data_IF_360006151241
#
_entry.id   IF_360006151241
#
_cell.length_a   1.000
_cell.length_b   1.000
_cell.length_c   1.000
_cell.angle_alpha   90.00
_cell.angle_beta   90.00
_cell.angle_gamma   90.00
#
_symmetry.space_group_name_H-M   'P 1'
#
loop_
_entity.id
_entity.type
_entity.pdbx_description
1 polymer ?
#
# COMPACT_ATOMS: atom_id res chain seq x y z
N UNK A 1 22.41 -22.15 -3.53
CA UNK A 1 22.04 -20.58 -4.57
C UNK A 1 21.95 -19.60 -3.62
N UNK A 2 22.55 -18.89 -3.01
CA UNK A 2 22.25 -17.64 -2.05
C UNK A 2 21.66 -16.60 -2.78
N UNK A 3 20.51 -15.81 -2.67
CA UNK A 3 20.45 -14.15 -3.16
C UNK A 3 20.58 -14.03 -1.95
N UNK A 4 21.87 -13.23 -1.65
CA UNK A 4 22.28 -11.87 -1.04
C UNK A 4 21.19 -10.52 -1.62
N UNK A 5 20.82 -9.88 -1.01
CA UNK A 5 20.72 -8.58 -1.06
C UNK A 5 22.19 -7.70 -1.03
N UNK A 6 22.75 -8.25 -1.97
CA UNK A 6 23.77 -7.50 -1.80
C UNK A 6 23.63 -5.44 -1.91
N UNK A 7 24.17 -4.87 -1.13
CA UNK A 7 24.35 -3.65 -1.31
C UNK A 7 24.49 -3.29 -2.66
N UNK A 8 23.39 -2.86 -3.81
CA UNK A 8 23.92 -1.57 -4.40
C UNK A 8 23.67 -0.30 -3.71
N UNK A 9 24.26 0.32 -4.28
CA UNK A 9 24.69 1.74 -3.52
C UNK A 9 23.25 2.44 -4.39
N UNK A 10 21.94 2.58 -3.66
CA UNK A 10 21.00 2.92 -3.59
C UNK A 10 21.10 4.55 -3.58
N UNK A 11 21.06 5.19 -4.47
CA UNK A 11 20.46 6.71 -4.58
C UNK A 11 20.92 7.56 -3.30
N UNK A 12 21.80 7.60 -2.72
CA UNK A 12 21.53 8.08 -1.03
C UNK A 12 20.73 9.39 -0.60
N UNK A 13 20.33 9.94 -1.82
CA UNK A 13 19.57 11.43 -1.31
C UNK A 13 18.23 11.65 -1.10
N UNK A 14 17.55 10.44 -2.21
CA UNK A 14 16.14 11.13 -1.94
C UNK A 14 15.14 9.84 -0.40
N UNK A 15 15.88 8.88 -0.44
CA UNK A 15 15.52 8.24 0.66
C UNK A 15 15.70 8.31 1.92
N UNK A 16 16.77 8.92 2.50
CA UNK A 16 17.73 9.97 3.40
C UNK A 16 16.35 10.76 3.72
N UNK A 17 15.77 11.70 2.73
CA UNK A 17 14.95 12.87 3.12
C UNK A 17 13.88 12.18 3.63
N UNK A 18 13.19 11.16 2.97
CA UNK A 18 12.03 10.53 3.07
C UNK A 18 11.75 10.15 4.56
N UNK A 19 12.96 9.39 4.54
CA UNK A 19 13.17 8.37 6.19
C UNK A 19 13.32 9.74 7.56
N UNK A 20 14.08 10.52 6.84
CA UNK A 20 13.96 11.72 8.06
C UNK A 20 12.61 12.65 8.43
N UNK A 21 11.97 12.61 7.55
CA UNK A 21 10.74 12.92 7.53
C UNK A 21 9.43 11.91 8.34
N UNK A 22 9.54 10.86 8.25
CA UNK A 22 9.30 9.41 8.35
C UNK A 22 9.65 9.35 10.12
N UNK A 23 11.09 9.71 10.33
CA UNK A 23 11.56 9.53 11.84
C UNK A 23 11.04 10.69 12.79
N UNK A 24 10.42 12.07 12.16
CA UNK A 24 10.54 12.93 12.82
C UNK A 24 9.19 12.95 14.15
N UNK A 25 9.73 12.79 15.41
CA UNK A 25 8.92 12.28 16.50
C UNK A 25 7.59 13.36 16.89
N UNK A 26 8.06 14.73 15.77
CA UNK A 26 6.88 16.00 16.58
C UNK A 26 6.06 15.62 15.32
N UNK A 27 5.48 14.81 14.49
CA UNK A 27 5.12 14.95 13.32
C UNK A 27 4.15 14.13 13.13
N UNK A 28 2.97 14.05 13.45
CA UNK A 28 2.02 12.94 13.27
C UNK A 28 1.58 12.40 12.09
N UNK A 29 1.61 12.99 11.07
CA UNK A 29 1.46 13.13 9.54
C UNK A 29 2.86 13.97 9.09
N UNK A 30 3.62 13.43 8.05
CA UNK A 30 4.28 14.02 6.64
C UNK A 30 3.48 13.86 5.42
N UNK A 31 3.51 14.93 4.40
CA UNK A 31 3.34 14.69 2.91
C UNK A 31 4.46 15.42 2.04
N UNK A 32 4.42 13.76 1.26
CA UNK A 32 5.52 14.07 0.23
C UNK A 32 5.10 14.40 -1.11
N UNK A 33 6.29 14.98 -1.71
CA UNK A 33 5.87 15.60 -3.09
C UNK A 33 5.71 14.41 -3.60
N UNK A 34 4.56 14.58 -4.77
CA UNK A 34 4.37 13.63 -6.06
C UNK A 34 6.08 13.20 -6.67
N UNK A 35 6.90 14.09 -7.09
CA UNK A 35 8.11 13.91 -7.42
C UNK A 35 8.70 12.86 -6.28
N UNK A 36 9.23 13.15 -5.23
CA UNK A 36 9.83 12.37 -3.94
C UNK A 36 8.85 11.09 -4.22
N UNK A 37 7.68 11.23 -3.79
CA UNK A 37 6.88 9.77 -3.85
C UNK A 37 7.30 8.85 -5.39
N UNK A 38 7.07 9.64 -6.83
CA UNK A 38 7.64 9.05 -7.46
C UNK A 38 9.52 8.53 -7.81
N UNK A 39 10.19 8.87 -7.10
CA UNK A 39 11.84 8.37 -7.21
C UNK A 39 11.64 7.58 -5.77
N UNK A 40 10.74 7.48 -5.33
CA UNK A 40 10.61 5.89 -4.57
C UNK A 40 10.46 4.37 -5.44
N UNK A 41 9.79 5.06 -6.93
CA UNK A 41 9.03 4.18 -8.00
C UNK A 41 10.00 2.64 -7.98
N UNK A 42 10.92 2.66 -8.30
CA UNK A 42 11.56 1.05 -7.78
C UNK A 42 11.18 0.08 -6.73
N UNK A 43 11.20 0.84 -5.76
CA UNK A 43 10.70 0.09 -4.50
C UNK A 43 9.72 0.29 -4.06
N UNK A 44 8.61 1.23 -4.57
CA UNK A 44 7.22 0.55 -4.81
C UNK A 44 6.65 -0.04 -5.35
N UNK A 45 6.76 -1.27 -5.68
CA UNK A 45 6.44 -2.18 -6.63
C UNK A 45 5.30 -3.15 -6.01
N UNK A 46 4.40 -3.93 -6.60
CA UNK A 46 4.15 -5.07 -6.15
C UNK A 46 4.84 -6.20 -6.67
N UNK A 47 4.94 -7.23 -5.63
CA UNK A 47 5.71 -8.78 -5.88
C UNK A 47 5.98 -9.25 -7.29
N UNK A 48 4.33 -9.19 -8.08
CA UNK A 48 3.78 -9.58 -9.01
C UNK A 48 3.80 -8.64 -10.23
N UNK A 49 4.49 -7.57 -10.08
CA UNK A 49 4.48 -6.19 -10.62
C UNK A 49 2.72 -5.50 -11.27
N UNK A 50 1.79 -5.70 -10.40
CA UNK A 50 0.37 -5.51 -10.73
C UNK A 50 0.18 -6.05 -11.38
N UNK A 51 0.31 -7.42 -12.14
CA UNK A 51 -0.29 -8.20 -12.91
C UNK A 51 -1.44 -8.50 -12.73
N UNK A 52 -1.75 -9.25 -11.64
CA UNK A 52 -3.04 -9.57 -11.18
C UNK A 52 -4.43 -8.60 -10.69
N UNK A 53 -3.74 -7.74 -10.46
CA UNK A 53 -4.53 -6.09 -9.98
C UNK A 53 -4.73 -5.65 -11.69
N UNK A 54 -4.12 -5.03 -12.20
CA UNK A 54 -4.18 -4.97 -13.98
C UNK A 54 -5.04 -5.96 -14.24
N UNK A 55 -5.23 -7.60 -14.37
CA UNK A 55 -5.81 -8.68 -15.33
C UNK A 55 -7.53 -8.50 -14.63
N UNK A 56 -7.69 -8.50 -12.89
CA UNK A 56 -8.90 -8.14 -12.35
C UNK A 56 -9.09 -6.65 -13.05
N UNK A 57 -8.86 -5.92 -13.30
CA UNK A 57 -9.19 -4.83 -13.31
C UNK A 57 -9.84 -4.69 -14.92
N UNK A 58 -8.69 -4.96 -15.61
CA UNK A 58 -9.49 -5.59 -17.25
C UNK A 58 -10.85 -6.25 -17.19
N UNK A 59 -10.91 -7.18 -16.52
CA UNK A 59 -11.91 -8.05 -16.52
C UNK A 59 -13.33 -7.35 -16.23
N UNK A 60 -12.99 -5.94 -15.53
CA UNK A 60 -14.53 -6.09 -14.57
C UNK A 60 -14.92 -5.02 -15.76
N UNK A 61 -16.40 -5.61 -15.59
CA UNK A 61 -17.46 -5.03 -16.58
C UNK A 61 -17.91 -3.09 -16.09
N UNK A 62 -17.43 -2.62 -17.09
CA UNK A 62 -17.92 -1.06 -17.56
C UNK A 62 -16.59 -0.57 -16.70
N UNK A 63 -15.37 -0.86 -16.06
CA UNK A 63 -13.98 -0.70 -15.53
C UNK A 63 -14.38 -0.38 -14.50
N UNK A 64 -15.24 -0.87 -13.52
CA UNK A 64 -15.79 -0.98 -12.25
C UNK A 64 -15.05 -1.90 -11.69
N UNK A 65 -13.44 -1.85 -11.42
CA UNK A 65 -12.68 -3.04 -10.30
C UNK A 65 -13.33 -3.17 -9.22
N UNK A 66 -13.48 -4.12 -8.19
CA UNK A 66 -14.14 -4.03 -7.16
C UNK A 66 -13.03 -5.35 -6.41
N UNK A 67 -11.71 -4.21 -5.56
CA UNK A 67 -10.86 -4.56 -5.38
C UNK A 67 -10.79 -5.86 -4.15
N UNK A 68 -11.85 -6.02 -3.79
CA UNK A 68 -12.45 -7.32 -2.81
C UNK A 68 -12.02 -8.59 -3.37
N UNK A 69 -11.95 -7.96 -5.25
CA UNK A 69 -11.54 -9.44 -6.20
C UNK A 69 -10.27 -9.87 -5.82
N UNK A 70 -8.76 -9.41 -4.87
CA UNK A 70 -7.46 -9.95 -4.37
C UNK A 70 -7.61 -10.55 -3.68
N UNK A 71 -8.65 -10.47 -2.24
CA UNK A 71 -9.09 -11.65 -1.67
C UNK A 71 -8.96 -13.09 -2.12
N UNK A 72 -9.59 -13.20 -3.09
CA UNK A 72 -9.72 -14.52 -3.74
C UNK A 72 -8.50 -15.24 -4.47
N UNK A 73 -7.39 -14.96 -4.31
CA UNK A 73 -6.00 -15.14 -5.24
C UNK A 73 -5.22 -15.32 -3.71
N UNK A 74 -4.54 -16.47 -3.79
CA UNK A 74 -3.18 -16.49 -2.55
C UNK A 74 -2.52 -15.43 -2.99
N UNK A 75 -1.96 -15.71 -1.56
CA UNK A 75 -0.62 -15.29 -1.34
C UNK A 75 0.51 -15.53 -2.04
N UNK A 76 0.70 -16.93 -2.43
CA UNK A 76 1.74 -17.28 -3.21
C UNK A 76 1.76 -16.50 -4.85
N UNK A 77 0.55 -16.57 -5.40
CA UNK A 77 -0.06 -15.84 -6.31
C UNK A 77 0.32 -14.53 -6.71
N UNK A 78 0.24 -13.64 -5.41
CA UNK A 78 0.13 -12.09 -4.87
C UNK A 78 1.96 -11.96 -4.66
N UNK A 79 2.47 -12.58 -4.01
CA UNK A 79 3.55 -12.20 -3.31
C UNK A 79 3.48 -11.50 -1.98
N UNK A 80 1.78 -11.09 -1.45
CA UNK A 80 1.75 -10.75 -0.42
C UNK A 80 0.27 -11.30 0.01
N UNK A 81 -0.35 -11.16 1.35
CA UNK A 81 -1.57 -11.29 1.39
C UNK A 81 -2.53 -10.01 1.53
N UNK A 82 -3.82 -10.44 0.93
CA UNK A 82 -4.68 -9.15 0.77
C UNK A 82 -6.22 -9.93 1.15
N UNK A 83 -6.33 -8.80 2.34
CA UNK A 83 -7.48 -9.23 2.90
C UNK A 83 -8.67 -7.32 2.81
N UNK A 84 -9.77 -7.77 2.42
CA UNK A 84 -10.81 -6.68 2.78
C UNK A 84 -11.65 -6.37 4.46
N UNK A 85 -10.79 -5.37 4.87
CA UNK A 85 -11.12 -4.94 6.24
C UNK A 85 -12.21 -3.86 5.89
N UNK A 86 -13.04 -3.78 7.49
CA UNK A 86 -14.09 -3.32 7.81
C UNK A 86 -14.14 -2.82 9.00
N UNK A 87 -13.76 -1.49 9.52
CA UNK A 87 -13.23 -0.62 10.52
C UNK A 87 -14.97 0.11 10.76
N UNK A 88 -15.20 -0.40 12.46
CA UNK A 88 -16.46 0.23 12.61
C UNK A 88 -16.56 1.27 13.64
N UNK A 89 -16.75 2.46 13.22
CA UNK A 89 -16.93 3.59 14.25
C UNK A 89 -18.34 4.16 14.84
N UNK A 90 -18.73 4.50 15.73
CA UNK A 90 -20.04 4.84 15.87
C UNK A 90 -19.55 6.60 16.20
N UNK A 91 -19.72 7.16 15.44
CA UNK A 91 -19.85 8.90 15.87
C UNK A 91 -21.00 9.46 15.17
N UNK A 92 -21.26 10.41 16.12
CA UNK A 92 -22.48 11.18 15.89
C UNK A 92 -23.98 10.37 15.78
N UNK A 93 -24.08 9.22 16.85
CA UNK A 93 -24.97 8.52 16.35
C UNK A 93 -25.07 7.53 15.49
N UNK A 94 -24.34 7.83 14.64
CA UNK A 94 -24.28 6.57 13.28
C UNK A 94 -23.39 5.93 13.31
N UNK A 95 -23.44 4.59 12.71
CA UNK A 95 -22.71 3.64 12.18
C UNK A 95 -21.81 4.18 11.26
N UNK A 96 -20.41 4.34 10.96
CA UNK A 96 -19.65 4.35 9.98
C UNK A 96 -19.01 3.10 9.99
N UNK A 97 -18.59 2.65 8.84
CA UNK A 97 -17.65 1.83 8.14
C UNK A 97 -16.67 2.60 7.61
N UNK A 98 -15.42 2.46 7.78
CA UNK A 98 -14.51 2.27 7.01
C UNK A 98 -13.97 1.17 6.13
N UNK A 99 -13.79 1.11 4.97
CA UNK A 99 -13.25 -0.38 4.45
C UNK A 99 -12.08 0.03 3.46
N UNK A 100 -11.19 -1.26 3.43
CA UNK A 100 -10.34 -0.97 2.68
C UNK A 100 -9.63 -2.26 2.63
N UNK A 101 -8.89 -3.20 1.38
CA UNK A 101 -7.82 -3.75 1.27
C UNK A 101 -6.47 -3.30 2.02
N UNK A 102 -5.98 -4.41 2.88
CA UNK A 102 -4.92 -4.35 3.76
C UNK A 102 -4.08 -5.55 2.61
N UNK A 103 -2.47 -5.07 2.51
CA UNK A 103 -1.96 -5.84 1.81
C UNK A 103 -0.54 -6.27 3.17
N UNK A 104 -0.32 -7.30 3.31
CA UNK A 104 0.42 -7.67 4.49
C UNK A 104 1.93 -8.48 3.41
N UNK A 105 2.77 -7.77 3.40
CA UNK A 105 3.94 -8.36 3.03
C UNK A 105 4.18 -9.64 3.68
N UNK A 106 4.65 -11.14 2.91
CA UNK A 106 5.52 -12.08 2.91
C UNK A 106 7.03 -12.00 3.47
N UNK A 107 7.48 -10.68 3.56
CA UNK A 107 8.96 -10.61 3.84
C UNK A 107 8.92 -10.75 5.95
N UNK A 108 9.69 -11.37 5.99
CA UNK A 108 9.76 -11.29 7.58
C UNK A 108 10.35 -9.66 7.98
N UNK A 109 11.12 -9.03 7.26
CA UNK A 109 11.38 -7.90 7.23
C UNK A 109 10.64 -6.84 7.75
N UNK A 110 9.19 -6.91 7.10
CA UNK A 110 8.22 -5.99 6.61
C UNK A 110 8.06 -5.38 8.07
N UNK A 111 8.05 -5.82 9.10
CA UNK A 111 7.54 -5.28 10.71
C UNK A 111 8.65 -4.60 10.84
N UNK A 112 9.69 -4.21 10.48
CA UNK A 112 10.88 -3.32 10.58
C UNK A 112 10.94 -2.03 9.94
N UNK A 113 9.47 -1.65 8.99
CA UNK A 113 9.42 -0.81 8.54
C UNK A 113 8.15 -0.32 8.37
N UNK A 114 7.83 1.42 8.23
CA UNK A 114 6.57 2.13 8.57
C UNK A 114 5.65 1.85 7.37
N UNK A 115 4.50 1.64 8.14
CA UNK A 115 3.20 1.89 7.31
C UNK A 115 2.90 2.71 6.20
N UNK A 116 2.80 2.20 5.01
CA UNK A 116 2.24 3.05 3.65
C UNK A 116 0.37 3.47 3.56
N UNK A 117 0.01 4.12 4.01
CA UNK A 117 -1.63 4.03 3.19
C UNK A 117 -1.18 4.90 2.51
N UNK A 118 -2.16 4.45 0.88
CA UNK A 118 -2.29 4.79 -0.35
C UNK A 118 -3.65 5.03 0.23
N UNK A 119 -4.13 6.60 -0.30
CA UNK A 119 -5.57 7.23 -0.90
C UNK A 119 -5.62 7.58 -2.27
N UNK A 120 -6.36 6.94 -2.49
CA UNK A 120 -7.06 7.40 -3.86
C UNK A 120 -8.20 8.37 -3.90
N UNK A 121 -7.98 9.02 -4.80
CA UNK A 121 -9.14 10.13 -4.80
C UNK A 121 -9.80 9.80 -6.28
N UNK A 122 -11.61 9.46 -6.00
CA UNK A 122 -12.23 9.90 -7.01
C UNK A 122 -13.44 10.34 -6.39
N UNK A 123 -14.17 10.60 -7.01
CA UNK A 123 -15.77 11.07 -6.90
C UNK A 123 -16.36 10.45 -6.26
N UNK A 124 -16.84 10.92 -4.87
CA UNK A 124 -17.36 10.46 -3.69
C UNK A 124 -16.79 8.65 -3.52
N UNK A 125 -16.20 8.50 -2.16
CA UNK A 125 -16.34 8.43 -0.63
C UNK A 125 -14.38 8.15 -0.06
N UNK A 126 -14.63 8.10 1.13
CA UNK A 126 -12.90 7.61 1.89
C UNK A 126 -13.16 6.61 2.01
N UNK A 127 -12.18 6.30 1.15
CA UNK A 127 -11.63 4.57 1.80
C UNK A 127 -10.37 4.80 1.55
N UNK A 128 -10.11 5.13 2.90
CA UNK A 128 -8.17 4.98 3.24
C UNK A 128 -8.27 3.75 4.46
N UNK A 129 -7.15 2.81 3.53
CA UNK A 129 -7.12 1.69 4.40
C UNK A 129 -6.41 1.94 5.90
N UNK A 130 -6.49 1.59 6.63
CA UNK A 130 -6.18 0.86 8.21
C UNK A 130 -5.89 -0.39 8.56
N UNK A 131 -5.27 -0.71 8.44
CA UNK A 131 -4.41 -0.96 9.70
C UNK A 131 -2.75 -0.79 9.53
#
# INVERSE_FOLDING_TARGET
MTFCLTGAALAQSDDAKIWSLLDDPNAVFVSVSETDFRSLGEGLVLPDGGRNVTELANAAPDGAFDPRALEGLSAAELGYEADWVVERFNRYNLNWDITGLRLTSLDPEANNYPWVVIVNGGAANFYEFYV
#
